data_IF_685507381855
#
_entry.id   IF_685507381855
#
_cell.length_a   1.000
_cell.length_b   1.000
_cell.length_c   1.000
_cell.angle_alpha   90.00
_cell.angle_beta   90.00
_cell.angle_gamma   90.00
#
_symmetry.space_group_name_H-M   'P 1'
#
loop_
_entity.id
_entity.type
_entity.pdbx_description
1 polymer ?
#
# COMPACT_ATOMS: atom_id res chain seq x y z
N UNK A 1 8.81 9.54 -23.26
CA UNK A 1 9.70 7.81 -23.52
C UNK A 1 9.78 7.73 -24.97
N UNK A 2 10.63 7.51 -25.27
CA UNK A 2 10.87 6.88 -26.36
C UNK A 2 10.79 5.51 -26.58
N UNK A 3 10.81 4.74 -27.66
CA UNK A 3 10.38 3.73 -27.96
C UNK A 3 11.35 2.34 -27.48
N UNK A 4 12.94 2.77 -27.72
CA UNK A 4 13.83 2.60 -27.15
C UNK A 4 13.83 1.84 -25.84
N UNK A 5 13.47 3.35 -24.92
CA UNK A 5 13.50 3.03 -23.32
C UNK A 5 12.46 2.83 -22.95
N UNK A 6 11.51 2.81 -23.50
CA UNK A 6 10.04 1.80 -23.20
C UNK A 6 10.53 0.33 -23.21
N UNK A 7 11.10 0.03 -24.15
CA UNK A 7 12.04 -1.93 -24.43
C UNK A 7 12.69 -2.23 -23.27
N UNK A 8 13.75 -1.07 -23.30
CA UNK A 8 14.59 -1.41 -21.31
C UNK A 8 14.01 -1.33 -20.44
N UNK A 9 13.04 -0.52 -19.90
CA UNK A 9 12.41 -0.34 -18.96
C UNK A 9 11.12 -1.62 -18.87
N UNK A 10 10.49 -1.40 -19.74
CA UNK A 10 9.48 -3.04 -20.03
C UNK A 10 10.38 -4.30 -19.59
N UNK A 11 11.93 -4.45 -20.17
CA UNK A 11 12.77 -5.49 -19.89
C UNK A 11 13.30 -5.56 -18.30
N UNK A 12 13.48 -4.63 -17.86
CA UNK A 12 14.09 -4.35 -16.50
C UNK A 12 12.60 -4.75 -15.34
N UNK A 13 11.65 -4.58 -16.09
CA UNK A 13 10.35 -4.79 -15.25
C UNK A 13 10.28 -6.37 -14.98
N UNK A 14 10.29 -7.01 -16.12
CA UNK A 14 10.67 -8.08 -16.23
C UNK A 14 11.47 -8.89 -15.26
N UNK A 15 12.87 -8.62 -15.39
CA UNK A 15 13.83 -9.24 -14.54
C UNK A 15 13.25 -8.86 -13.14
N UNK A 16 13.10 -7.86 -12.36
CA UNK A 16 12.50 -7.76 -11.40
C UNK A 16 11.47 -8.32 -10.86
N UNK A 17 10.54 -8.17 -11.57
CA UNK A 17 9.19 -9.13 -11.21
C UNK A 17 9.68 -10.41 -11.60
N UNK A 18 10.32 -11.36 -11.84
CA UNK A 18 10.78 -12.67 -12.28
C UNK A 18 11.61 -12.60 -10.61
N UNK A 19 12.40 -11.88 -10.66
CA UNK A 19 13.19 -12.20 -9.30
C UNK A 19 12.66 -11.82 -7.85
N UNK A 20 11.81 -11.29 -7.82
CA UNK A 20 10.53 -10.80 -6.77
C UNK A 20 9.86 -12.13 -6.09
N UNK A 21 9.03 -12.75 -7.04
CA UNK A 21 8.44 -13.63 -7.63
C UNK A 21 9.34 -15.40 -7.03
N UNK A 22 10.57 -15.30 -7.43
CA UNK A 22 11.46 -16.44 -7.33
C UNK A 22 12.04 -16.13 -5.75
N UNK A 23 12.32 -15.25 -5.06
CA UNK A 23 12.37 -14.61 -3.99
C UNK A 23 11.71 -15.38 -3.20
N UNK A 24 10.08 -15.01 -2.98
CA UNK A 24 9.14 -15.09 -2.34
C UNK A 24 8.87 -16.87 -2.28
N UNK A 25 8.98 -17.19 -3.45
CA UNK A 25 8.48 -18.56 -3.34
C UNK A 25 9.77 -19.45 -2.84
N UNK A 26 11.31 -18.82 -2.92
CA UNK A 26 12.50 -19.38 -2.33
C UNK A 26 12.05 -19.69 -0.56
N UNK A 27 11.70 -18.09 -0.06
CA UNK A 27 11.21 -18.33 1.02
C UNK A 27 9.68 -18.87 2.10
N UNK A 28 8.58 -19.47 0.61
CA UNK A 28 7.80 -19.48 0.92
C UNK A 28 6.66 -18.31 1.67
N UNK A 29 7.65 -17.87 1.17
CA UNK A 29 6.38 -16.10 1.88
C UNK A 29 5.28 -15.47 0.78
N UNK A 30 4.26 -14.37 0.95
CA UNK A 30 3.92 -13.98 -0.07
C UNK A 30 4.46 -12.33 -0.51
N UNK A 31 3.91 -11.43 -1.48
CA UNK A 31 4.44 -10.14 -1.80
C UNK A 31 3.56 -9.55 -1.17
N UNK A 32 3.46 -8.03 -0.38
CA UNK A 32 2.68 -7.05 -0.32
C UNK A 32 2.86 -6.05 -1.12
N UNK A 33 2.31 -5.18 -2.45
CA UNK A 33 2.69 -4.16 -2.57
C UNK A 33 2.00 -2.85 -2.24
N UNK A 34 2.67 -1.34 -2.26
CA UNK A 34 1.62 -0.04 -1.88
C UNK A 34 0.81 -0.20 -3.10
N UNK A 35 -0.80 -0.22 -3.01
CA UNK A 35 -1.43 0.14 -4.28
C UNK A 35 -1.37 2.18 -4.43
N UNK A 36 -0.52 2.30 -5.35
CA UNK A 36 -0.15 3.09 -6.11
C UNK A 36 -0.43 3.76 -7.27
N UNK A 37 -2.28 3.22 -7.06
CA UNK A 37 -3.44 4.24 -8.19
C UNK A 37 -3.78 5.33 -7.88
N UNK A 38 -3.76 5.91 -8.86
CA UNK A 38 -4.63 7.32 -8.78
C UNK A 38 -3.30 8.54 -7.91
N UNK A 39 -1.43 8.08 -7.93
CA UNK A 39 -0.75 9.01 -7.24
C UNK A 39 -0.54 9.99 -8.09
N UNK A 40 -0.98 9.81 -9.29
CA UNK A 40 -0.25 10.55 -10.39
C UNK A 40 -1.11 11.94 -10.33
N UNK A 41 -2.72 11.82 -10.03
CA UNK A 41 -3.52 13.23 -9.70
C UNK A 41 -3.72 14.01 -8.32
N UNK A 42 -3.20 12.88 -7.39
CA UNK A 42 -3.10 13.33 -5.92
C UNK A 42 -2.46 14.34 -5.42
N UNK A 43 -1.15 14.42 -6.60
CA UNK A 43 -0.12 15.35 -6.13
C UNK A 43 0.52 15.80 -7.22
N UNK A 44 0.37 17.21 -7.53
CA UNK A 44 0.98 18.31 -8.91
C UNK A 44 2.32 18.06 -7.96
N UNK A 45 3.17 17.86 -9.49
CA UNK A 45 4.84 17.80 -9.36
C UNK A 45 5.06 19.10 -10.12
N UNK A 46 6.10 20.35 -9.72
CA UNK A 46 6.58 21.50 -10.24
C UNK A 46 6.73 21.07 -11.75
N UNK A 47 7.28 21.44 -12.15
CA UNK A 47 7.79 21.56 -13.65
C UNK A 47 8.88 21.46 -13.91
N UNK A 48 9.80 21.79 -13.17
CA UNK A 48 10.90 21.16 -13.11
C UNK A 48 11.71 19.44 -12.47
N UNK A 49 10.78 19.22 -11.43
CA UNK A 49 10.98 18.04 -11.27
C UNK A 49 9.85 16.59 -12.67
N UNK A 50 9.34 17.10 -13.62
CA UNK A 50 8.62 16.45 -14.41
C UNK A 50 10.09 16.75 -15.56
N UNK A 51 10.90 17.62 -15.68
CA UNK A 51 11.81 17.54 -16.51
C UNK A 51 13.14 16.92 -16.55
N UNK A 52 12.87 16.46 -15.38
CA UNK A 52 14.36 15.56 -14.67
C UNK A 52 13.73 14.45 -14.49
N UNK A 53 14.54 13.14 -15.57
CA UNK A 53 13.83 11.66 -15.36
C UNK A 53 14.14 10.79 -13.91
N UNK A 54 15.18 11.55 -13.21
CA UNK A 54 15.26 10.51 -11.93
C UNK A 54 14.29 11.05 -11.22
N UNK A 55 13.54 12.13 -10.93
CA UNK A 55 12.39 12.66 -9.69
C UNK A 55 11.36 12.63 -10.40
N UNK A 56 11.56 12.69 -11.71
CA UNK A 56 9.72 11.98 -11.91
C UNK A 56 9.15 11.19 -11.96
N UNK A 57 8.27 11.09 -11.46
CA UNK A 57 7.60 10.00 -10.79
C UNK A 57 6.82 9.21 -11.92
N UNK A 58 6.29 10.07 -13.01
CA UNK A 58 6.32 9.76 -14.72
C UNK A 58 6.39 9.01 -15.28
N UNK A 59 8.01 9.04 -15.42
CA UNK A 59 9.14 8.43 -16.19
C UNK A 59 9.09 6.62 -15.44
N UNK A 60 8.70 6.37 -14.19
CA UNK A 60 8.69 4.94 -14.50
C UNK A 60 7.45 4.18 -14.33
N UNK A 61 7.04 3.04 -15.06
CA UNK A 61 5.50 2.45 -15.00
C UNK A 61 5.28 1.59 -13.78
N UNK A 62 5.32 2.02 -12.95
CA UNK A 62 5.14 1.09 -11.62
C UNK A 62 3.86 0.26 -11.77
N UNK A 63 2.59 0.67 -12.23
CA UNK A 63 1.84 -0.29 -12.76
C UNK A 63 2.20 -1.58 -13.48
N UNK A 64 2.89 -1.26 -14.42
CA UNK A 64 3.73 -2.72 -15.47
C UNK A 64 4.02 -3.31 -14.71
N UNK A 65 4.64 -2.94 -13.52
CA UNK A 65 5.69 -3.88 -12.73
C UNK A 65 4.73 -4.86 -11.75
N UNK A 66 4.03 -3.76 -11.55
CA UNK A 66 2.80 -4.56 -10.62
C UNK A 66 2.43 -5.93 -11.35
N UNK A 67 1.37 -5.53 -12.16
CA UNK A 67 1.11 -6.17 -13.43
C UNK A 67 1.94 -7.44 -13.73
N UNK A 68 2.96 -7.35 -13.69
CA UNK A 68 4.27 -8.56 -14.05
C UNK A 68 4.56 -9.24 -12.62
N UNK A 69 4.83 -8.66 -11.70
CA UNK A 69 4.58 -9.04 -10.38
C UNK A 69 3.17 -10.03 -9.97
N UNK A 70 2.42 -9.68 -10.68
CA UNK A 70 0.75 -10.71 -10.04
C UNK A 70 0.87 -11.51 -10.80
N UNK A 71 1.10 -11.63 -12.10
CA UNK A 71 0.71 -12.68 -13.32
C UNK A 71 1.72 -13.95 -12.91
N UNK A 72 2.70 -13.32 -12.78
CA UNK A 72 4.23 -13.95 -12.32
C UNK A 72 4.02 -14.96 -10.85
N UNK A 73 3.76 -14.38 -10.30
CA UNK A 73 3.09 -15.17 -8.60
C UNK A 73 2.17 -15.85 -8.87
N UNK A 74 1.05 -15.46 -9.83
CA UNK A 74 0.03 -16.80 -9.77
C UNK A 74 0.47 -17.79 -10.50
N UNK A 75 1.23 -17.54 -11.68
CA UNK A 75 1.96 -19.23 -12.12
C UNK A 75 2.52 -19.92 -11.14
N UNK A 76 3.22 -18.59 -10.22
CA UNK A 76 4.84 -19.39 -9.27
C UNK A 76 3.67 -20.14 -8.16
N UNK A 77 2.54 -19.97 -7.67
CA UNK A 77 1.66 -19.85 -6.49
C UNK A 77 2.05 -19.32 -5.85
N UNK A 78 2.58 -18.13 -5.89
CA UNK A 78 2.48 -17.46 -4.77
C UNK A 78 1.26 -15.98 -4.40
N UNK A 79 1.41 -15.88 -3.33
CA UNK A 79 0.46 -14.79 -2.88
C UNK A 79 0.64 -13.44 -3.17
N UNK A 80 0.34 -12.74 -3.70
CA UNK A 80 0.26 -11.13 -3.55
C UNK A 80 -1.06 -10.03 -3.73
N UNK A 81 -0.85 -9.31 -2.23
CA UNK A 81 -1.75 -8.30 -1.46
C UNK A 81 -1.57 -6.98 -1.43
N UNK A 82 -2.18 -6.23 -1.28
CA UNK A 82 -2.29 -4.76 -1.69
C UNK A 82 -2.21 -3.74 -0.52
N UNK A 83 -1.53 -3.11 -0.28
CA UNK A 83 -1.84 -2.13 1.24
C UNK A 83 -2.64 -0.63 0.63
N UNK A 84 -2.90 -0.19 1.49
CA UNK A 84 -2.87 1.57 1.49
C UNK A 84 -1.40 2.33 1.55
N UNK A 85 -1.11 3.28 0.99
CA UNK A 85 0.12 3.84 0.87
C UNK A 85 0.13 4.62 1.72
N UNK A 86 -0.61 4.86 2.89
CA UNK A 86 -0.64 5.91 3.70
C UNK A 86 0.28 5.73 4.49
N UNK A 87 0.88 6.90 5.33
CA UNK A 87 1.96 7.04 6.27
C UNK A 87 2.90 6.08 5.99
N UNK A 88 2.92 5.22 5.45
CA UNK A 88 4.39 4.29 5.23
C UNK A 88 5.90 4.74 5.19
N UNK A 89 5.66 5.91 4.81
CA UNK A 89 6.73 6.54 4.60
C UNK A 89 7.35 7.32 5.49
N UNK A 90 6.33 7.80 6.28
CA UNK A 90 6.51 8.93 7.17
C UNK A 90 6.90 8.30 8.44
N UNK A 91 5.82 6.91 8.99
CA UNK A 91 5.91 6.29 10.79
C UNK A 91 7.11 5.58 10.29
N UNK A 92 7.77 5.47 11.54
CA UNK A 92 9.14 5.15 11.85
C UNK A 92 8.77 3.37 12.44
N UNK A 93 9.52 2.85 11.85
CA UNK A 93 8.91 1.88 12.10
C UNK A 93 9.60 0.97 13.45
N UNK A 94 10.53 1.46 13.94
CA UNK A 94 10.73 1.12 15.21
C UNK A 94 10.11 1.38 16.25
N UNK A 95 9.44 2.96 16.31
CA UNK A 95 8.52 3.84 17.56
C UNK A 95 7.46 4.16 17.34
N UNK A 96 6.93 3.76 15.63
CA UNK A 96 5.53 4.48 15.22
C UNK A 96 5.57 6.08 15.41
N UNK A 97 6.85 6.54 15.62
CA UNK A 97 6.43 8.17 14.98
C UNK A 97 6.12 8.88 14.16
N UNK A 98 5.28 9.82 13.50
CA UNK A 98 4.91 10.10 12.51
C UNK A 98 6.55 11.06 12.48
N UNK A 99 7.44 10.82 10.75
CA UNK A 99 8.49 12.31 10.57
C UNK A 99 8.05 12.30 9.39
N UNK A 100 9.15 13.44 9.01
CA UNK A 100 8.98 13.63 7.34
C UNK A 100 10.62 13.14 6.80
N UNK A 101 9.86 12.41 5.64
CA UNK A 101 11.08 12.26 4.70
C UNK A 101 11.48 13.31 4.26
N UNK A 102 13.41 12.59 3.68
CA UNK A 102 14.15 13.34 3.21
C UNK A 102 14.81 12.61 1.93
N UNK A 103 13.99 12.81 0.99
CA UNK A 103 14.28 12.20 -0.15
C UNK A 103 14.48 10.56 0.11
N UNK A 104 15.97 9.75 -0.35
CA UNK A 104 16.11 8.74 0.14
C UNK A 104 16.78 8.47 1.48
N UNK A 105 16.66 9.07 2.79
CA UNK A 105 17.25 9.08 3.89
C UNK A 105 15.57 9.27 4.89
N UNK A 106 15.80 8.67 5.85
CA UNK A 106 14.72 8.59 6.72
C UNK A 106 15.72 8.80 7.99
N UNK A 107 15.02 9.80 9.12
CA UNK A 107 15.64 9.86 10.00
C UNK A 107 14.73 10.23 11.25
N UNK A 108 14.48 9.34 12.14
CA UNK A 108 13.29 9.25 13.22
C UNK A 108 13.90 10.46 14.06
N UNK A 109 13.16 11.73 14.55
CA UNK A 109 13.24 12.64 15.55
C UNK A 109 13.21 11.88 16.63
N UNK A 110 12.40 10.90 17.23
CA UNK A 110 12.08 10.43 18.58
C UNK A 110 12.80 9.57 19.15
N UNK A 111 13.16 8.27 18.13
CA UNK A 111 14.54 7.46 18.20
C UNK A 111 15.89 7.29 17.85
N UNK A 112 15.27 8.50 16.88
CA UNK A 112 17.30 8.31 16.63
C UNK A 112 17.29 7.15 15.00
N UNK A 113 16.81 6.74 14.81
CA UNK A 113 16.27 5.54 13.95
C UNK A 113 16.73 6.19 12.29
N UNK A 114 17.78 5.44 11.64
CA UNK A 114 18.21 5.66 10.67
C UNK A 114 18.53 4.31 9.63
N UNK A 115 17.44 5.32 8.35
CA UNK A 115 17.47 3.55 7.41
C UNK A 115 17.38 4.65 6.00
N UNK A 116 17.25 4.10 4.91
CA UNK A 116 16.68 4.41 3.31
C UNK A 116 15.16 4.07 3.66
N UNK A 117 14.61 5.48 3.26
CA UNK A 117 13.33 6.06 3.38
C UNK A 117 12.51 4.71 2.89
N UNK A 118 12.49 4.00 1.87
CA UNK A 118 11.90 3.08 0.97
C UNK A 118 12.10 1.61 2.01
N UNK A 119 13.44 1.05 2.70
CA UNK A 119 13.30 0.25 3.55
C UNK A 119 12.72 0.21 4.85
N UNK A 120 12.33 1.37 5.61
CA UNK A 120 12.00 2.08 6.34
C UNK A 120 10.18 1.77 6.39
N UNK A 121 9.90 2.15 4.83
CA UNK A 121 8.53 1.96 4.69
C UNK A 121 8.30 0.26 4.09
N UNK A 122 9.07 -0.50 3.40
CA UNK A 122 8.93 -1.70 3.31
C UNK A 122 8.87 -2.47 4.71
N UNK A 123 9.62 -2.06 5.93
CA UNK A 123 9.24 -2.74 6.85
C UNK A 123 8.35 -2.28 7.72
N UNK A 124 7.43 -1.23 7.89
CA UNK A 124 6.35 -0.65 8.18
C UNK A 124 4.76 -1.61 7.51
N UNK A 125 4.66 -1.14 6.32
CA UNK A 125 3.75 -2.98 5.36
C UNK A 125 4.32 -3.91 5.41
N UNK A 126 5.25 -4.52 6.35
CA UNK A 126 5.44 -6.08 6.17
C UNK A 126 4.69 -6.05 8.30
N UNK A 127 4.65 -4.97 9.20
CA UNK A 127 4.12 -4.83 10.58
C UNK A 127 3.10 -4.73 10.77
N UNK A 128 2.50 -4.00 9.18
CA UNK A 128 1.37 -3.08 9.44
C UNK A 128 0.10 -4.41 8.94
N UNK A 129 0.57 -5.14 7.67
CA UNK A 129 -0.26 -6.56 7.40
C UNK A 129 -0.61 -7.18 7.82
N UNK A 130 -2.34 -7.14 7.96
CA UNK A 130 -3.09 -8.12 8.75
C UNK A 130 -3.33 -7.35 10.54
N UNK A 131 -2.51 -6.05 10.52
CA UNK A 131 -2.99 -5.34 11.56
C UNK A 131 -4.67 -4.51 11.29
N UNK A 132 -5.69 -4.59 10.92
CA UNK A 132 -6.72 -4.58 11.13
C UNK A 132 -6.60 -4.73 13.08
N UNK A 133 -7.42 -3.62 12.92
CA UNK A 133 -7.93 -3.11 14.24
C UNK A 133 -9.82 -3.96 14.11
N UNK A 134 -9.99 -5.08 15.00
CA UNK A 134 -11.27 -5.34 14.52
C UNK A 134 -12.03 -4.36 15.62
N UNK A 135 -12.82 -3.20 14.66
CA UNK A 135 -13.46 -2.61 15.38
C UNK A 135 -14.84 -2.94 15.19
N UNK A 136 -15.03 -3.89 16.33
CA UNK A 136 -16.15 -4.38 17.25
C UNK A 136 -16.12 -2.87 18.19
N UNK A 137 -17.30 -2.02 17.07
CA UNK A 137 -17.79 -1.06 18.19
C UNK A 137 -18.81 -1.78 18.43
N UNK A 138 -18.45 -1.71 19.84
CA UNK A 138 -19.79 -2.18 20.53
C UNK A 138 -20.59 -0.48 20.73
N UNK A 139 -21.48 -1.09 20.04
CA UNK A 139 -22.75 -0.35 20.07
C UNK A 139 -22.74 -0.10 21.55
N UNK A 140 -23.05 1.16 22.19
CA UNK A 140 -23.04 1.55 23.13
C UNK A 140 -24.98 1.53 23.61
N UNK A 141 -25.41 0.09 24.24
CA UNK A 141 -26.71 0.15 24.01
C UNK A 141 -27.21 1.31 25.00
N UNK A 142 -28.16 2.18 24.34
CA UNK A 142 -28.64 3.44 24.72
C UNK A 142 -28.10 4.20 24.13
N UNK A 143 -26.92 4.35 23.54
CA UNK A 143 -26.81 5.91 22.41
C UNK A 143 -27.96 6.34 21.36
N UNK A 144 -27.82 7.84 21.48
CA UNK A 144 -28.78 8.89 20.64
C UNK A 144 -29.02 8.75 19.23
N UNK A 145 -28.37 7.33 18.75
CA UNK A 145 -28.15 7.11 17.53
C UNK A 145 -28.79 5.16 17.58
N UNK A 146 -29.47 5.13 18.72
CA UNK A 146 -30.64 3.62 18.38
C UNK A 146 -31.32 3.77 17.18
N UNK A 147 -31.83 3.16 16.12
CA UNK A 147 -32.58 3.31 14.68
C UNK A 147 -33.29 3.21 15.34
N UNK A 148 -34.66 4.50 15.16
CA UNK A 148 -35.93 4.12 15.54
C UNK A 148 -36.96 3.06 15.91
N UNK A 149 -37.57 2.09 16.67
CA UNK A 149 -38.25 1.21 16.47
C UNK A 149 -39.27 1.51 15.16
N UNK A 150 -38.89 0.55 14.32
CA UNK A 150 -39.94 0.64 12.71
C UNK A 150 -40.98 0.25 13.43
N UNK A 151 -42.36 0.67 13.87
CA UNK A 151 -43.56 0.18 14.03
C UNK A 151 -44.24 -1.16 13.00
N UNK A 152 -43.47 -0.67 11.73
CA UNK A 152 -44.13 -1.85 10.89
C UNK A 152 -43.17 -2.86 10.89
N UNK A 153 -42.11 -3.29 11.39
CA UNK A 153 -41.66 -4.28 11.73
C UNK A 153 -42.33 -5.19 12.97
N UNK A 154 -42.75 -4.38 13.56
CA UNK A 154 -43.43 -5.19 15.06
C UNK A 154 -44.61 -5.55 14.91
N UNK A 155 -45.23 -4.51 14.08
CA UNK A 155 -46.89 -5.34 13.82
C UNK A 155 -46.86 -6.60 12.89
N UNK A 156 -45.55 -6.61 11.79
CA UNK A 156 -45.61 -8.18 11.36
C UNK A 156 -45.22 -8.97 11.90
N UNK A 157 -44.10 -8.59 13.22
CA UNK A 157 -43.94 -10.25 14.17
C UNK A 157 -45.19 -10.11 15.14
N UNK A 158 -45.92 -9.00 15.52
CA UNK A 158 -47.49 -9.75 16.16
C UNK A 158 -48.46 -10.41 15.56
N UNK A 159 -48.42 -10.12 14.27
CA UNK A 159 -49.41 -11.26 13.21
C UNK A 159 -48.97 -12.39 12.63
N UNK A 160 -47.81 -12.92 13.42
CA UNK A 160 -47.17 -14.26 13.04
C UNK A 160 -47.04 -15.17 14.18
N UNK A 161 -47.55 -14.32 15.64
CA UNK A 161 -48.15 -15.23 16.84
C UNK A 161 -49.58 -15.68 16.90
#
# INVERSE_FOLDING_TARGET
MESKERRIVTHINHCISKDLVALAKRQGAGLILENLAGIRGRSKQRQETKSDAGQNRDYWPFYQLEAFVRYKALAAGVQVDSVRPHYTSKTCHVCGALNERRKHAYVCTRCGHQAHADANAAMNIRDWYGLCCPLELEVPAGGPHEPAPNPVRETAAQAAA
#
